data_IF_410279748505
#
_entry.id   IF_410279748505
#
_cell.length_a   1.000
_cell.length_b   1.000
_cell.length_c   1.000
_cell.angle_alpha   90.00
_cell.angle_beta   90.00
_cell.angle_gamma   90.00
#
_symmetry.space_group_name_H-M   'P 1'
#
loop_
_entity.id
_entity.type
_entity.pdbx_description
1 polymer ?
#
# COMPACT_ATOMS: atom_id res chain seq x y z
N UNK A 1 -11.41 10.28 1.03
CA UNK A 1 -9.87 10.11 1.05
C UNK A 1 -8.64 10.05 0.24
N UNK A 2 -8.05 10.98 -0.29
CA UNK A 2 -6.47 11.11 -1.52
C UNK A 2 -6.00 11.03 -0.57
N UNK A 3 -4.75 10.50 -0.92
CA UNK A 3 -3.61 10.80 -0.65
C UNK A 3 -2.37 11.04 -2.02
N UNK A 4 -2.06 12.47 -2.29
CA UNK A 4 -1.56 12.82 -3.55
C UNK A 4 0.17 13.24 -3.22
N UNK A 5 1.16 12.82 -4.00
CA UNK A 5 2.04 13.77 -3.99
C UNK A 5 1.87 14.85 -5.01
N UNK A 6 1.97 16.56 -4.33
CA UNK A 6 2.22 17.19 -4.44
C UNK A 6 3.00 18.71 -4.57
N UNK A 7 4.36 18.18 -4.38
CA UNK A 7 5.56 18.68 -4.25
C UNK A 7 6.53 18.36 -5.14
N UNK A 8 7.75 19.07 -5.29
CA UNK A 8 8.80 18.60 -5.88
C UNK A 8 9.44 17.61 -5.86
N UNK A 9 9.26 17.42 -4.06
CA UNK A 9 10.04 16.17 -3.39
C UNK A 9 9.07 15.30 -3.52
N UNK A 10 8.34 14.91 -3.60
CA UNK A 10 7.09 13.79 -3.83
C UNK A 10 6.45 13.79 -2.19
N UNK A 11 6.25 14.59 -1.23
CA UNK A 11 5.43 14.99 0.02
C UNK A 11 4.11 14.67 -0.33
N UNK A 12 3.57 13.10 -0.12
CA UNK A 12 2.55 13.24 0.01
C UNK A 12 1.39 14.08 1.39
N UNK A 13 0.13 14.10 0.85
CA UNK A 13 -1.08 14.50 1.57
C UNK A 13 -1.96 14.12 1.67
N UNK A 14 -2.83 14.06 2.76
CA UNK A 14 -4.22 13.64 3.58
C UNK A 14 -5.15 14.89 2.71
N UNK A 15 -6.07 14.29 2.04
CA UNK A 15 -7.32 15.39 1.26
C UNK A 15 -8.51 14.91 1.71
N UNK A 16 -9.39 15.91 2.40
CA UNK A 16 -10.83 15.14 2.80
C UNK A 16 -11.23 15.86 0.84
N UNK A 17 -12.33 14.92 0.76
CA UNK A 17 -13.39 15.11 -0.77
C UNK A 17 -14.62 15.12 -0.88
N UNK A 18 -15.42 16.86 -0.73
CA UNK A 18 -16.85 16.68 -0.26
C UNK A 18 -17.28 16.09 -2.21
N UNK A 19 -18.35 15.17 -1.72
CA UNK A 19 -18.66 14.52 -3.49
C UNK A 19 -19.94 15.43 -3.77
N UNK A 20 -20.40 16.02 -2.77
CA UNK A 20 -22.06 17.04 -2.67
C UNK A 20 -21.68 18.34 -3.85
N UNK A 21 -20.48 18.29 -3.13
CA UNK A 21 -19.74 20.32 -3.47
C UNK A 21 -18.86 19.82 -4.25
N UNK A 22 -18.52 19.06 -4.51
CA UNK A 22 -16.95 18.68 -5.68
C UNK A 22 -15.75 19.45 -5.12
N UNK A 23 -15.67 19.91 -3.32
CA UNK A 23 -14.69 20.41 -3.00
C UNK A 23 -13.68 19.45 -2.41
N UNK A 24 -12.16 20.01 -2.95
CA UNK A 24 -10.76 19.31 -2.14
C UNK A 24 -10.67 20.03 -0.85
N UNK A 25 -10.42 19.99 0.16
CA UNK A 25 -9.40 20.13 1.12
C UNK A 25 -8.33 19.91 2.06
N UNK A 26 -7.17 20.15 2.21
CA UNK A 26 -5.69 19.38 2.42
C UNK A 26 -6.24 19.36 3.92
N UNK A 27 -5.91 18.31 4.80
CA UNK A 27 -5.86 18.36 5.86
C UNK A 27 -4.41 17.79 6.45
N UNK A 28 -4.09 16.84 5.68
CA UNK A 28 -2.21 16.77 6.63
C UNK A 28 -1.36 16.25 6.13
N UNK A 29 -0.21 17.18 5.81
CA UNK A 29 0.87 17.28 5.19
C UNK A 29 1.56 15.64 5.68
N UNK A 30 2.47 15.42 4.17
CA UNK A 30 3.44 14.14 4.97
C UNK A 30 2.54 12.36 5.18
N UNK A 31 1.35 12.44 5.32
CA UNK A 31 0.48 11.43 5.24
C UNK A 31 0.95 10.12 4.43
N UNK A 32 1.69 9.10 4.50
CA UNK A 32 1.30 8.07 3.64
C UNK A 32 -0.01 6.50 3.89
N UNK A 33 0.26 6.03 2.40
CA UNK A 33 -0.77 4.63 2.72
C UNK A 33 -2.33 4.97 2.93
N UNK A 34 -3.08 3.92 2.93
CA UNK A 34 -4.58 4.63 3.45
C UNK A 34 -4.24 4.49 5.01
N UNK A 35 -5.42 5.61 4.91
CA UNK A 35 -6.10 5.96 6.16
C UNK A 35 -7.13 5.06 6.60
N UNK A 36 -7.28 5.01 8.12
CA UNK A 36 -8.72 4.76 8.63
C UNK A 36 -9.42 5.85 9.08
N UNK A 37 -10.51 5.86 9.30
CA UNK A 37 -11.81 6.36 9.66
C UNK A 37 -12.36 5.90 10.60
N UNK A 38 -12.79 6.84 12.08
CA UNK A 38 -13.77 5.94 13.17
C UNK A 38 -14.86 7.13 13.00
N UNK A 39 -14.94 7.77 12.36
CA UNK A 39 -16.08 8.84 12.17
C UNK A 39 -15.91 10.55 13.15
N UNK A 40 -14.86 10.38 14.02
CA UNK A 40 -14.57 11.88 14.75
C UNK A 40 -13.05 11.68 14.68
N UNK A 41 -12.74 10.47 14.08
CA UNK A 41 -10.69 10.89 13.59
C UNK A 41 -10.36 10.10 13.15
N UNK A 42 -9.13 10.65 12.47
CA UNK A 42 -8.72 9.82 11.05
C UNK A 42 -7.18 9.31 11.62
N UNK A 43 -7.09 7.88 11.13
CA UNK A 43 -5.88 7.23 12.07
C UNK A 43 -4.95 7.25 10.16
N UNK A 44 -3.59 7.64 10.46
CA UNK A 44 -2.62 7.67 9.62
C UNK A 44 -1.68 7.11 9.86
N UNK A 45 -0.43 6.71 8.48
CA UNK A 45 0.73 6.93 8.47
C UNK A 45 1.31 8.14 8.56
N UNK A 46 2.79 8.31 9.06
CA UNK A 46 3.10 10.13 8.65
C UNK A 46 4.96 9.78 9.59
N UNK A 47 5.52 10.13 8.76
CA UNK A 47 7.15 10.23 8.98
C UNK A 47 7.96 11.48 10.70
N UNK A 48 8.15 10.76 11.63
CA UNK A 48 8.07 11.30 13.11
C UNK A 48 8.75 12.73 13.05
N UNK A 49 7.96 13.73 13.41
CA UNK A 49 9.18 14.94 13.42
C UNK A 49 10.43 15.21 13.46
N UNK A 50 10.49 14.29 15.24
CA UNK A 50 11.42 14.44 15.05
C UNK A 50 12.18 12.93 15.17
N UNK A 51 13.60 12.80 15.51
CA UNK A 51 14.54 11.70 15.68
C UNK A 51 14.21 10.84 16.87
N UNK A 52 14.70 9.84 16.60
CA UNK A 52 14.75 8.66 18.45
C UNK A 52 15.92 9.16 18.74
N UNK A 53 16.50 9.31 19.83
CA UNK A 53 17.63 9.34 20.79
C UNK A 53 19.20 9.18 19.57
N UNK A 54 18.59 8.03 18.70
CA UNK A 54 19.59 8.06 17.75
C UNK A 54 19.69 8.78 16.22
N UNK A 55 19.02 9.88 16.37
CA UNK A 55 18.68 10.90 15.10
C UNK A 55 17.84 9.69 14.07
N UNK A 56 17.29 8.84 14.20
CA UNK A 56 16.17 8.71 13.46
C UNK A 56 15.16 8.81 13.38
N UNK A 57 14.34 8.95 11.90
CA UNK A 57 12.84 9.48 12.04
C UNK A 57 12.38 8.60 10.96
N UNK A 58 11.32 7.45 12.06
CA UNK A 58 10.10 6.46 11.80
C UNK A 58 9.25 6.31 10.84
N UNK A 59 8.73 5.96 10.69
CA UNK A 59 6.96 6.09 10.25
C UNK A 59 6.22 5.82 11.46
N UNK A 60 5.66 6.37 11.82
CA UNK A 60 4.18 5.76 13.10
C UNK A 60 3.19 6.69 12.69
N UNK A 61 1.95 5.36 13.69
CA UNK A 61 0.36 6.19 13.43
C UNK A 61 0.11 7.23 14.18
N UNK A 62 -0.11 8.20 13.58
CA UNK A 62 -0.70 9.16 14.21
C UNK A 62 -2.39 9.22 14.04
N UNK A 63 -3.20 10.00 14.98
CA UNK A 63 -4.87 9.90 15.13
C UNK A 63 -5.03 12.15 14.61
N UNK A 64 -5.56 12.01 13.85
CA UNK A 64 -6.48 13.96 13.97
C UNK A 64 -7.55 13.49 13.85
N UNK A 65 -7.66 14.46 15.25
CA UNK A 65 -9.11 14.72 15.55
C UNK A 65 -9.74 15.54 15.13
N UNK A 66 -11.03 15.77 13.88
CA UNK A 66 -11.51 16.68 13.84
C UNK A 66 -11.91 17.86 14.73
N UNK A 67 -13.04 16.96 15.95
CA UNK A 67 -13.34 18.35 16.78
C UNK A 67 -12.14 19.25 17.09
N UNK A 68 -11.11 18.61 18.15
CA UNK A 68 -10.52 19.31 18.72
C UNK A 68 -9.07 19.78 17.41
N UNK A 69 -8.93 19.38 16.87
CA UNK A 69 -7.80 19.66 15.56
C UNK A 69 -6.98 19.65 16.18
N UNK A 70 -6.10 18.71 16.87
CA UNK A 70 -5.29 17.99 17.36
C UNK A 70 -5.06 16.39 16.52
N UNK A 71 -3.07 16.72 16.07
CA UNK A 71 -2.70 15.45 15.77
C UNK A 71 -1.49 14.96 17.17
N UNK A 72 -2.07 13.69 17.08
CA UNK A 72 -1.53 13.21 18.24
C UNK A 72 -0.92 12.15 17.76
N UNK A 73 0.32 11.20 18.48
CA UNK A 73 0.97 10.18 17.97
C UNK A 73 0.74 8.97 18.70
N UNK A 74 0.29 8.09 18.11
CA UNK A 74 -0.21 6.52 18.98
C UNK A 74 0.89 5.36 18.86
N UNK A 75 2.35 5.68 18.14
CA UNK A 75 3.05 4.62 18.29
C UNK A 75 4.33 5.53 17.83
N UNK A 76 5.35 4.76 18.44
CA UNK A 76 6.45 5.52 18.61
C UNK A 76 7.73 4.56 18.01
N UNK A 77 8.04 4.98 17.35
CA UNK A 77 9.42 4.28 16.96
C UNK A 77 9.23 3.07 16.47
N UNK A 78 8.14 2.44 15.77
CA UNK A 78 7.80 1.39 15.38
C UNK A 78 7.54 0.99 13.78
N UNK A 79 7.70 1.88 12.83
CA UNK A 79 8.09 1.51 11.57
C UNK A 79 6.59 1.45 11.06
N UNK A 80 5.29 2.03 11.66
CA UNK A 80 4.28 1.42 11.64
C UNK A 80 3.56 1.98 10.22
N UNK A 81 2.78 1.21 9.29
CA UNK A 81 1.98 1.38 8.42
C UNK A 81 0.59 1.04 8.03
N UNK A 82 -0.08 1.76 7.23
CA UNK A 82 -1.12 1.02 6.74
C UNK A 82 -2.40 1.11 7.76
N UNK A 83 -3.00 2.21 9.18
CA UNK A 83 -3.47 1.55 9.84
C UNK A 83 -4.69 1.17 9.83
N UNK A 84 -5.61 0.30 10.24
CA UNK A 84 -7.14 0.14 10.39
C UNK A 84 -7.93 -0.16 11.78
N UNK A 85 -8.87 0.63 11.81
CA UNK A 85 -9.66 0.76 12.96
C UNK A 85 -11.25 -0.52 13.41
N UNK A 86 -10.25 -0.89 14.77
CA UNK A 86 -11.42 -2.00 15.36
C UNK A 86 -12.25 -1.15 16.51
N UNK A 87 -13.81 -1.37 15.88
CA UNK A 87 -14.71 -0.70 16.76
C UNK A 87 -14.92 -1.21 17.80
N UNK A 88 -14.72 -2.71 18.10
CA UNK A 88 -14.91 -3.78 18.81
C UNK A 88 -14.09 -3.54 20.36
N UNK A 89 -12.99 -3.18 20.12
CA UNK A 89 -12.55 -3.10 21.24
C UNK A 89 -11.23 -1.37 21.35
N UNK A 90 -11.95 -0.72 20.46
CA UNK A 90 -11.22 0.84 20.54
C UNK A 90 -9.63 0.06 20.04
N UNK A 91 -9.38 -0.07 19.12
CA UNK A 91 -7.84 -0.80 19.05
C UNK A 91 -7.67 -0.74 17.41
N UNK A 92 -6.45 -0.16 17.08
CA UNK A 92 -6.09 -0.28 15.67
C UNK A 92 -4.54 -1.65 15.36
N UNK A 93 -5.11 -2.09 14.04
CA UNK A 93 -4.58 -2.58 13.61
C UNK A 93 -3.73 -2.23 12.76
N UNK A 94 -2.06 -2.47 12.84
CA UNK A 94 -1.19 -1.75 11.52
C UNK A 94 0.13 -2.68 11.19
N UNK A 95 0.97 -2.53 10.28
CA UNK A 95 1.86 -3.38 9.56
C UNK A 95 2.94 -2.32 10.10
N UNK A 96 3.76 -3.20 10.40
CA UNK A 96 5.47 -2.82 11.59
C UNK A 96 6.23 -3.39 10.85
N UNK A 97 7.68 -3.16 10.31
CA UNK A 97 8.92 -3.49 10.54
C UNK A 97 9.89 -3.45 11.55
N UNK A 98 9.08 -2.58 12.82
CA UNK A 98 10.13 -3.02 13.99
C UNK A 98 11.12 -3.82 14.15
N UNK A 99 10.62 -5.33 14.25
CA UNK A 99 11.58 -6.25 14.24
C UNK A 99 12.20 -6.63 13.48
N UNK A 100 12.35 -5.96 12.20
CA UNK A 100 13.16 -6.52 10.95
C UNK A 100 12.29 -7.43 9.74
N UNK A 101 11.04 -8.34 10.14
CA UNK A 101 10.24 -8.75 9.76
C UNK A 101 8.64 -8.04 9.74
N UNK A 102 8.09 -8.17 8.21
CA UNK A 102 7.08 -7.33 8.05
C UNK A 102 5.88 -8.14 8.56
N UNK A 103 5.16 -7.92 9.84
CA UNK A 103 3.98 -8.10 10.24
C UNK A 103 2.79 -7.49 10.82
N UNK A 104 1.80 -7.87 10.83
CA UNK A 104 0.81 -6.82 11.95
C UNK A 104 1.00 -6.90 13.02
N UNK A 105 0.79 -5.58 13.59
CA UNK A 105 1.06 -5.20 15.17
C UNK A 105 -0.52 -5.04 15.54
N UNK A 106 -1.14 -4.91 16.77
CA UNK A 106 -2.12 -4.14 17.12
C UNK A 106 -2.10 -3.23 18.34
N UNK A 107 -2.47 -2.33 18.64
CA UNK A 107 -2.26 -1.06 19.74
C UNK A 107 -3.44 -0.80 20.40
N UNK A 108 -3.84 -1.05 21.80
CA UNK A 108 -5.10 -0.53 22.38
C UNK A 108 -4.58 0.41 22.65
N UNK A 109 -5.80 1.33 22.04
CA UNK A 109 -5.73 3.05 22.06
C UNK A 109 -6.04 3.45 23.93
N UNK A 110 -6.79 2.68 24.27
CA UNK A 110 -6.88 3.24 25.51
C UNK A 110 -5.44 3.02 26.83
N UNK A 111 -4.72 2.06 26.54
CA UNK A 111 -3.35 1.85 27.47
C UNK A 111 -2.29 1.84 26.24
N UNK A 112 -1.94 2.22 25.20
CA UNK A 112 -0.89 1.97 24.01
C UNK A 112 -0.37 1.07 24.12
N UNK A 113 -0.66 -0.16 24.87
CA UNK A 113 -0.20 -0.89 24.55
C UNK A 113 -0.21 -2.31 23.27
N UNK A 114 1.11 -2.24 22.90
CA UNK A 114 0.84 -2.88 21.43
C UNK A 114 1.36 -4.55 21.68
N UNK A 115 0.92 -4.96 20.33
CA UNK A 115 0.87 -6.62 20.49
C UNK A 115 1.13 -7.13 18.77
N UNK A 116 2.28 -7.93 18.59
CA UNK A 116 2.10 -8.67 17.62
C UNK A 116 0.80 -9.48 17.39
N UNK A 117 0.47 -10.00 16.26
CA UNK A 117 -0.97 -10.38 15.85
C UNK A 117 -0.33 -11.74 14.69
N UNK A 118 0.75 -10.90 14.22
CA UNK A 118 1.01 -12.30 12.89
C UNK A 118 2.60 -12.43 13.15
N UNK A 119 3.48 -13.74 13.17
CA UNK A 119 4.75 -14.14 12.87
C UNK A 119 5.40 -14.74 11.95
N UNK A 120 5.25 -13.36 10.64
CA UNK A 120 6.19 -14.10 9.79
C UNK A 120 7.44 -13.59 10.01
N UNK A 121 8.44 -14.36 9.36
CA UNK A 121 9.62 -14.60 9.40
C UNK A 121 10.57 -14.67 8.34
N UNK A 122 9.58 -14.87 7.15
CA UNK A 122 10.75 -14.93 6.26
C UNK A 122 10.28 -13.74 5.06
N UNK A 123 10.18 -13.96 3.63
CA UNK A 123 10.02 -12.98 2.76
C UNK A 123 8.69 -12.17 2.49
N UNK A 124 7.84 -12.60 3.55
CA UNK A 124 6.11 -12.63 3.35
C UNK A 124 6.10 -11.14 3.85
N UNK A 125 5.27 -10.09 2.59
CA UNK A 125 5.33 -8.73 2.86
C UNK A 125 3.93 -8.13 2.90
N UNK A 126 3.19 -8.10 3.93
CA UNK A 126 2.06 -7.84 3.99
C UNK A 126 1.93 -6.43 3.87
N UNK A 127 0.97 -5.90 3.03
CA UNK A 127 1.13 -4.48 1.92
C UNK A 127 -0.41 -3.80 2.14
N UNK A 128 -1.63 -4.55 2.88
CA UNK A 128 -2.64 -3.63 3.20
C UNK A 128 -3.48 -4.69 4.07
N UNK A 129 -4.49 -3.83 4.70
CA UNK A 129 -5.38 -4.22 5.76
C UNK A 129 -6.95 -4.04 5.58
N UNK A 130 -7.88 -4.49 5.81
CA UNK A 130 -9.25 -4.50 6.05
C UNK A 130 -9.01 -5.09 7.15
N UNK A 131 -10.78 -4.62 7.99
CA UNK A 131 -11.20 -4.72 9.07
C UNK A 131 -12.79 -5.06 9.23
N UNK A 132 -13.19 -6.25 9.00
CA UNK A 132 -14.84 -6.83 9.25
C UNK A 132 -15.27 -6.51 10.82
N UNK A 133 -16.07 -5.04 11.03
CA UNK A 133 -16.34 -5.06 12.36
C UNK A 133 -17.73 -5.80 12.65
N UNK A 134 -18.36 -6.65 11.78
CA UNK A 134 -19.53 -7.46 12.16
C UNK A 134 -18.89 -8.64 12.79
N UNK A 135 -17.81 -9.56 11.82
CA UNK A 135 -17.40 -10.55 11.77
C UNK A 135 -15.96 -10.79 12.74
N UNK A 136 -15.35 -9.80 13.16
CA UNK A 136 -14.40 -9.79 13.90
C UNK A 136 -13.05 -10.33 13.18
N UNK A 137 -13.20 -9.88 11.91
CA UNK A 137 -11.91 -10.54 10.90
C UNK A 137 -11.30 -9.65 10.48
N UNK A 138 -9.72 -9.73 10.16
CA UNK A 138 -8.94 -9.33 9.65
C UNK A 138 -8.48 -9.66 8.26
N UNK A 139 -9.15 -8.51 7.13
CA UNK A 139 -8.45 -9.19 6.02
C UNK A 139 -7.15 -8.64 5.56
N UNK A 140 -5.98 -8.98 5.14
CA UNK A 140 -4.38 -8.36 4.76
C UNK A 140 -4.30 -8.83 3.14
N UNK A 141 -3.64 -7.93 2.43
CA UNK A 141 -2.82 -8.50 1.55
C UNK A 141 -1.67 -9.22 1.61
N UNK A 142 -1.02 -10.08 1.45
CA UNK A 142 0.17 -11.26 1.71
C UNK A 142 0.55 -11.34 0.24
N UNK A 143 1.98 -10.79 -0.06
CA UNK A 143 3.15 -11.21 -0.96
C UNK A 143 3.98 -12.10 -0.05
N UNK A 144 3.71 -13.74 -1.11
CA UNK A 144 4.90 -14.77 -0.92
C UNK A 144 5.32 -15.37 -2.32
N UNK A 145 6.82 -14.93 -2.36
CA UNK A 145 7.47 -14.87 -3.39
C UNK A 145 7.11 -14.19 -4.55
N UNK A 146 5.94 -14.46 -5.09
CA UNK A 146 5.80 -13.56 -6.83
C UNK A 146 4.46 -12.53 -6.67
N UNK A 147 3.42 -13.45 -5.89
CA UNK A 147 2.10 -12.77 -6.28
C UNK A 147 1.64 -12.59 -4.81
N UNK A 148 0.56 -11.57 -4.82
CA UNK A 148 -0.01 -10.68 -3.98
C UNK A 148 -1.58 -11.67 -3.71
N UNK A 149 -1.91 -12.34 -2.72
CA UNK A 149 -3.23 -13.11 -2.21
C UNK A 149 -3.77 -12.46 -1.14
N UNK A 150 -4.69 -12.17 -0.91
CA UNK A 150 -5.52 -11.63 -0.09
C UNK A 150 -5.72 -12.69 1.29
N UNK A 151 -5.61 -13.26 2.60
CA UNK A 151 -5.82 -13.81 3.63
C UNK A 151 -6.40 -13.01 4.84
N UNK A 152 -7.24 -14.03 5.15
CA UNK A 152 -7.66 -13.89 6.31
C UNK A 152 -7.63 -14.31 7.69
N UNK A 153 -7.73 -13.37 8.93
CA UNK A 153 -7.49 -13.69 10.12
C UNK A 153 -8.39 -13.82 11.28
N UNK A 154 -8.77 -14.72 11.54
CA UNK A 154 -9.58 -14.78 12.63
C UNK A 154 -9.13 -14.12 13.85
N UNK A 155 -9.35 -13.26 14.51
CA UNK A 155 -8.85 -12.43 16.05
C UNK A 155 -9.11 -13.17 17.49
N UNK A 156 -10.29 -13.97 16.99
CA UNK A 156 -10.44 -14.82 18.20
C UNK A 156 -9.56 -16.55 19.03
N UNK A 157 -9.42 -16.75 17.47
CA UNK A 157 -8.58 -18.33 17.13
C UNK A 157 -7.55 -18.14 16.63
N UNK A 158 -7.25 -17.05 15.91
CA UNK A 158 -5.84 -16.94 15.05
C UNK A 158 -5.56 -17.91 13.78
N UNK A 159 -6.76 -17.96 13.71
CA UNK A 159 -6.73 -19.01 12.23
C UNK A 159 -6.75 -17.75 11.27
N UNK A 160 -5.83 -18.89 10.17
CA UNK A 160 -5.70 -18.01 8.70
C UNK A 160 -5.76 -18.66 7.89
N UNK A 161 -6.73 -18.29 7.54
CA UNK A 161 -6.84 -18.71 6.04
C UNK A 161 -6.90 -17.51 4.45
N UNK A 162 -6.46 -18.49 3.39
CA UNK A 162 -5.82 -17.69 2.22
C UNK A 162 -7.72 -17.65 1.83
N UNK A 163 -8.10 -16.23 1.26
CA UNK A 163 -9.56 -15.86 0.55
C UNK A 163 -10.21 -16.85 -0.58
N UNK A 164 -8.57 -16.61 -1.55
CA UNK A 164 -8.60 -16.77 -3.02
C UNK A 164 -7.76 -18.13 -3.21
N UNK A 165 -8.19 -19.33 -4.09
CA UNK A 165 -7.48 -20.21 -4.40
C UNK A 165 -6.65 -20.11 -5.14
N UNK A 166 -5.93 -19.23 -5.34
CA UNK A 166 -5.10 -18.78 -6.77
C UNK A 166 -3.96 -18.38 -6.55
N UNK A 167 -2.93 -18.84 -7.28
CA UNK A 167 -1.13 -18.72 -7.34
C UNK A 167 -1.06 -18.08 -8.54
N UNK A 168 -1.48 -17.77 -10.03
CA UNK A 168 -1.29 -17.47 -10.97
C UNK A 168 -1.33 -15.62 -10.73
N UNK A 169 -2.22 -14.77 -10.15
CA UNK A 169 -2.88 -13.49 -10.04
C UNK A 169 -2.33 -12.83 -8.86
N UNK A 170 -2.61 -11.49 -9.18
CA UNK A 170 -2.72 -10.40 -7.75
C UNK A 170 -4.24 -10.12 -7.64
N UNK A 171 -4.34 -10.34 -5.97
CA UNK A 171 -5.70 -9.90 -5.57
C UNK A 171 -5.19 -8.96 -4.59
N UNK A 172 -5.63 -7.52 -4.16
CA UNK A 172 -5.36 -6.59 -3.67
C UNK A 172 -6.57 -6.16 -2.65
N UNK A 173 -5.96 -5.04 -2.06
CA UNK A 173 -7.10 -4.04 -1.35
C UNK A 173 -8.17 -4.00 -1.60
N UNK A 174 -8.65 -5.40 -0.59
CA UNK A 174 -10.16 -5.75 -0.46
C UNK A 174 -11.26 -4.71 0.19
N UNK A 175 -12.20 -4.50 -0.02
CA UNK A 175 -12.97 -3.94 1.10
C UNK A 175 -13.74 -4.81 1.69
N UNK A 176 -14.55 -5.03 2.27
CA UNK A 176 -15.53 -5.85 2.36
C UNK A 176 -16.78 -5.11 3.39
N UNK A 177 -18.38 -5.55 3.07
CA UNK A 177 -19.51 -5.47 3.65
C UNK A 177 -20.35 -6.45 4.17
N UNK A 178 -21.80 -6.69 4.73
CA UNK A 178 -21.63 -7.54 5.16
C UNK A 178 -22.36 -8.89 4.28
N UNK A 179 -22.65 -8.34 3.08
CA UNK A 179 -23.73 -9.15 2.29
C UNK A 179 -22.33 -9.87 0.38
N UNK A 180 -21.00 -8.56 0.64
CA UNK A 180 -20.23 -8.84 -0.29
C UNK A 180 -18.83 -8.37 0.04
N UNK A 181 -17.92 -8.48 -0.53
CA UNK A 181 -16.54 -7.51 -0.86
C UNK A 181 -15.93 -7.71 -2.04
N UNK A 182 -15.06 -6.73 -2.10
CA UNK A 182 -14.43 -6.44 -3.27
C UNK A 182 -12.89 -6.26 -3.16
N UNK A 183 -12.64 -6.68 -4.33
CA UNK A 183 -10.76 -6.44 -4.16
C UNK A 183 -10.51 -6.02 -5.76
N UNK A 184 -9.18 -5.54 -5.93
CA UNK A 184 -8.08 -5.45 -7.25
C UNK A 184 -7.93 -6.59 -7.74
N UNK A 185 -8.14 -6.83 -8.94
CA UNK A 185 -8.14 -8.21 -9.33
C UNK A 185 -7.06 -8.17 -10.94
N UNK A 186 -6.11 -9.09 -10.99
CA UNK A 186 -5.23 -8.94 -12.37
C UNK A 186 -5.98 -10.35 -13.31
N UNK A 187 -6.23 -10.77 -12.87
CA UNK A 187 -6.46 -12.12 -13.86
C UNK A 187 -6.93 -11.19 -15.33
N UNK A 188 -7.62 -10.61 -15.15
CA UNK A 188 -7.68 -9.72 -16.93
C UNK A 188 -6.83 -9.31 -17.82
N UNK A 189 -5.73 -9.11 -16.84
CA UNK A 189 -4.31 -8.55 -17.68
C UNK A 189 -3.94 -7.54 -17.10
N UNK A 190 -5.35 -6.69 -16.52
CA UNK A 190 -5.01 -5.23 -16.10
C UNK A 190 -6.03 -5.34 -14.60
N UNK A 191 -5.79 -4.55 -13.74
CA UNK A 191 -6.65 -4.65 -12.39
C UNK A 191 -7.40 -3.75 -12.56
N UNK A 192 -8.86 -4.46 -12.39
CA UNK A 192 -10.29 -4.22 -12.49
C UNK A 192 -10.51 -5.06 -11.22
N UNK A 193 -11.92 -4.11 -10.53
CA UNK A 193 -12.37 -4.49 -9.65
C UNK A 193 -13.38 -6.22 -9.40
N UNK A 194 -13.18 -6.81 -8.71
CA UNK A 194 -13.44 -8.05 -9.20
C UNK A 194 -14.72 -8.17 -7.56
N UNK A 195 -16.19 -8.42 -7.90
CA UNK A 195 -17.45 -8.24 -6.44
C UNK A 195 -17.30 -9.93 -6.44
N UNK A 196 -17.75 -10.26 -4.94
CA UNK A 196 -18.34 -11.26 -4.74
C UNK A 196 -19.40 -11.43 -3.92
N UNK A 197 -20.97 -11.70 -3.84
CA UNK A 197 -21.73 -12.26 -3.11
C UNK A 197 -21.82 -13.24 -3.10
N UNK A 198 -23.13 -13.52 -2.22
CA UNK A 198 -23.28 -14.95 -1.76
C UNK A 198 -23.51 -15.51 -2.96
N UNK A 199 -24.42 -15.22 -3.86
CA UNK A 199 -24.81 -15.94 -5.64
C UNK A 199 -24.46 -15.30 -6.60
N UNK A 200 -23.65 -14.76 -6.54
CA UNK A 200 -22.99 -14.63 -7.67
C UNK A 200 -21.24 -13.39 -7.82
N UNK A 201 -20.45 -13.42 -8.62
CA UNK A 201 -19.47 -13.24 -8.44
C UNK A 201 -18.88 -12.82 -9.98
N UNK A 202 -18.12 -11.50 -10.07
CA UNK A 202 -17.47 -11.38 -11.25
C UNK A 202 -16.96 -9.78 -11.29
N UNK A 203 -16.69 -9.20 -12.33
CA UNK A 203 -16.54 -8.08 -12.42
C UNK A 203 -16.92 -6.74 -12.29
N UNK A 204 -16.72 -5.62 -11.67
CA UNK A 204 -17.62 -4.83 -11.88
C UNK A 204 -16.69 -3.59 -12.51
N UNK A 205 -16.04 -3.30 -12.96
CA UNK A 205 -15.05 -2.65 -13.44
C UNK A 205 -14.47 -3.07 -14.97
N UNK A 206 -14.42 -2.24 -15.67
CA UNK A 206 -13.51 -2.67 -16.91
C UNK A 206 -12.81 -1.45 -17.38
N UNK A 207 -12.02 -1.12 -16.97
CA UNK A 207 -10.85 0.21 -17.14
C UNK A 207 -9.21 -0.12 -17.90
N UNK A 208 -9.07 0.56 -18.61
CA UNK A 208 -7.55 0.43 -19.03
C UNK A 208 -6.64 0.83 -18.89
N UNK A 209 -6.85 1.75 -17.87
CA UNK A 209 -5.47 1.49 -16.69
C UNK A 209 -5.37 1.11 -15.43
N UNK A 210 -6.22 0.63 -14.85
CA UNK A 210 -6.67 -0.36 -13.90
C UNK A 210 -7.87 0.54 -12.60
N UNK A 211 -8.10 -0.05 -11.87
CA UNK A 211 -8.94 0.61 -10.66
C UNK A 211 -8.24 -0.16 -9.03
N UNK A 212 -8.51 0.41 -8.26
CA UNK A 212 -7.66 -0.05 -7.42
C UNK A 212 -8.20 0.74 -6.29
N UNK A 213 -8.01 0.20 -4.51
CA UNK A 213 -8.19 1.16 -3.38
C UNK A 213 -9.67 0.47 -3.11
N UNK A 214 -10.72 0.02 -3.82
CA UNK A 214 -12.13 -0.04 -3.47
C UNK A 214 -12.16 0.34 -1.94
N UNK A 215 -13.42 1.11 -1.33
CA UNK A 215 -14.24 1.11 -0.44
C UNK A 215 -15.06 1.08 -0.25
N UNK A 216 -15.90 0.25 0.53
CA UNK A 216 -17.76 0.20 0.51
C UNK A 216 -18.35 1.03 1.44
N UNK A 217 -19.27 1.41 1.57
CA UNK A 217 -19.81 2.84 2.67
C UNK A 217 -20.90 1.84 3.28
N UNK A 218 -21.50 2.59 3.78
CA UNK A 218 -22.70 1.58 4.47
C UNK A 218 -24.31 2.11 3.72
N UNK A 219 -24.57 2.30 2.76
CA UNK A 219 -25.19 2.54 1.74
C UNK A 219 -24.74 1.44 0.64
N UNK A 220 -24.07 0.31 0.69
CA UNK A 220 -23.21 -0.18 -0.34
C UNK A 220 -22.63 0.29 -1.98
N UNK A 221 -22.68 1.63 -1.87
CA UNK A 221 -21.70 2.20 -2.69
C UNK A 221 -20.49 1.96 -2.53
N UNK A 222 -19.35 1.74 -3.80
CA UNK A 222 -18.04 1.71 -3.52
C UNK A 222 -17.54 2.65 -4.37
N UNK A 223 -16.76 3.23 -3.67
CA UNK A 223 -15.54 4.30 -3.97
C UNK A 223 -14.53 3.89 -4.47
N UNK A 224 -14.11 4.23 -5.80
CA UNK A 224 -12.44 3.38 -5.64
C UNK A 224 -11.24 4.65 -6.90
N UNK A 225 -10.08 4.20 -6.61
CA UNK A 225 -9.38 4.83 -7.87
C UNK A 225 -8.83 4.23 -8.99
N UNK A 226 -9.23 5.11 -9.98
CA UNK A 226 -8.84 4.44 -11.57
C UNK A 226 -8.22 5.29 -11.69
N UNK A 227 -7.30 4.61 -12.77
CA UNK A 227 -5.73 5.27 -13.54
C UNK A 227 -6.63 5.50 -14.87
N UNK A 228 -6.57 6.80 -15.41
CA UNK A 228 -7.29 6.84 -16.68
C UNK A 228 -6.86 8.58 -16.94
N UNK A 229 -6.09 8.37 -18.73
CA UNK A 229 -5.56 9.27 -19.34
C UNK A 229 -4.48 9.97 -18.81
N UNK A 230 -3.42 9.35 -17.68
CA UNK A 230 -2.03 9.39 -17.29
C UNK A 230 -2.55 9.95 -15.42
N UNK A 231 -3.60 10.17 -15.02
CA UNK A 231 -3.79 10.30 -14.15
C UNK A 231 -5.00 9.37 -12.70
N UNK A 232 -4.80 9.78 -11.47
CA UNK A 232 -5.79 8.75 -10.98
C UNK A 232 -7.03 10.10 -10.50
N UNK A 233 -8.05 9.61 -10.74
CA UNK A 233 -9.60 9.65 -10.14
C UNK A 233 -10.11 8.85 -9.40
N UNK A 234 -10.71 9.67 -8.51
CA UNK A 234 -12.41 8.84 -8.05
C UNK A 234 -13.52 8.56 -8.59
N UNK A 235 -13.84 7.48 -8.53
CA UNK A 235 -14.99 6.99 -9.18
C UNK A 235 -15.67 6.30 -8.02
N UNK A 236 -16.96 5.98 -8.57
CA UNK A 236 -18.00 5.52 -7.55
C UNK A 236 -18.82 4.64 -8.62
N UNK A 237 -19.30 3.40 -7.93
CA UNK A 237 -20.25 2.19 -7.78
C UNK A 237 -21.45 2.95 -7.29
N UNK A 238 -22.69 3.32 -7.63
CA UNK A 238 -23.10 3.48 -7.06
C UNK A 238 -24.71 1.87 -7.07
N UNK A 239 -24.29 1.31 -8.09
CA UNK A 239 -25.33 0.00 -8.28
C UNK A 239 -24.16 -1.36 -9.25
N UNK A 240 -24.47 -2.29 -8.50
CA UNK A 240 -23.57 -3.16 -9.43
C UNK A 240 -24.07 -3.78 -10.17
N UNK A 241 -23.17 -3.76 -11.08
CA UNK A 241 -23.33 -4.43 -12.65
C UNK A 241 -22.22 -5.38 -12.93
N UNK A 242 -22.57 -6.79 -13.03
CA UNK A 242 -21.13 -7.31 -13.39
C UNK A 242 -21.18 -7.57 -15.24
N UNK A 243 -19.86 -7.30 -15.28
CA UNK A 243 -19.72 -7.19 -16.56
C UNK A 243 -19.65 -8.69 -16.77
N UNK A 244 -19.58 -8.90 -18.74
CA UNK A 244 -19.23 -9.95 -19.27
C UNK A 244 -17.75 -10.23 -19.28
N UNK A 245 -17.39 -10.89 -18.92
CA UNK A 245 -15.87 -11.42 -18.60
C UNK A 245 -15.13 -11.92 -19.77
N UNK A 246 -15.51 -11.74 -20.68
CA UNK A 246 -15.13 -11.97 -22.21
C UNK A 246 -14.87 -10.88 -22.80
N UNK A 247 -15.04 -9.44 -22.02
CA UNK A 247 -15.27 -7.91 -22.53
C UNK A 247 -14.29 -7.31 -21.67
N UNK A 248 -14.24 -8.17 -20.40
CA UNK A 248 -13.11 -6.92 -19.45
C UNK A 248 -11.32 -7.84 -19.87
N UNK A 249 -10.93 -6.16 -19.81
CA UNK A 249 -9.27 -6.28 -19.58
C UNK A 249 -8.88 -6.49 -21.50
N UNK A 250 -7.88 -6.73 -21.49
CA UNK A 250 -7.23 -6.78 -22.61
C UNK A 250 -7.93 -7.74 -23.97
N UNK A 251 -8.11 -7.63 -24.61
CA UNK A 251 -8.26 -8.29 -25.76
C UNK A 251 -7.06 -8.98 -26.07
N UNK A 252 -7.62 -10.83 -26.27
CA UNK A 252 -6.64 -11.63 -26.78
C UNK A 252 -5.40 -11.52 -28.06
N UNK A 253 -6.45 -10.37 -29.24
CA UNK A 253 -5.31 -10.41 -29.94
C UNK A 253 -4.76 -9.18 -29.43
N UNK A 254 -4.64 -7.99 -28.52
CA UNK A 254 -3.99 -7.62 -28.07
C UNK A 254 -2.27 -8.26 -27.77
N UNK A 255 -2.39 -8.90 -27.02
CA UNK A 255 -1.44 -10.04 -26.65
C UNK A 255 -0.71 -11.02 -27.98
N UNK A 256 -1.21 -10.67 -29.13
CA UNK A 256 -0.58 -11.61 -30.23
C UNK A 256 0.67 -11.62 -30.22
N UNK A 257 1.66 -12.51 -29.72
CA UNK A 257 2.91 -12.83 -29.64
C UNK A 257 3.38 -13.00 -31.40
N UNK A 258 4.20 -11.97 -31.68
CA UNK A 258 4.40 -11.20 -32.53
C UNK A 258 5.58 -12.75 -33.11
N UNK A 259 4.68 -13.83 -34.02
CA UNK A 259 5.61 -14.81 -34.09
C UNK A 259 7.17 -14.74 -35.30
N UNK A 260 7.28 -13.65 -35.49
CA UNK A 260 8.35 -13.54 -36.25
C UNK A 260 9.06 -13.13 -35.19
N UNK A 261 9.42 -12.78 -34.12
CA UNK A 261 10.48 -12.64 -33.28
C UNK A 261 10.91 -13.97 -32.92
N UNK A 262 12.21 -14.08 -34.11
CA UNK A 262 13.10 -15.31 -33.84
C UNK A 262 13.79 -15.35 -32.25
N UNK A 263 13.07 -16.70 -31.98
CA UNK A 263 13.40 -16.48 -30.19
C UNK A 263 14.76 -16.61 -29.96
N UNK A 264 15.25 -15.06 -29.62
CA UNK A 264 16.72 -14.63 -29.17
C UNK A 264 17.11 -15.80 -28.60
N UNK A 265 17.98 -16.13 -29.08
CA UNK A 265 19.06 -17.13 -27.72
C UNK A 265 18.70 -18.86 -27.63
N UNK A 266 18.76 -19.52 -28.37
CA UNK A 266 19.00 -21.02 -28.44
C UNK A 266 20.41 -21.18 -28.34
N UNK A 267 20.80 -20.90 -27.30
CA UNK A 267 22.07 -20.89 -26.89
C UNK A 267 22.20 -20.33 -25.44
N UNK A 268 21.91 -20.71 -24.23
CA UNK A 268 22.45 -20.35 -22.84
C UNK A 268 23.67 -21.02 -22.72
N UNK A 269 24.54 -20.04 -23.23
CA UNK A 269 26.11 -19.33 -23.05
C UNK A 269 25.70 -19.65 -21.28
N UNK A 270 26.25 -20.54 -20.69
CA UNK A 270 27.06 -20.37 -19.52
C UNK A 270 27.77 -19.35 -18.98
N UNK A 271 27.31 -18.46 -18.58
CA UNK A 271 27.56 -17.23 -18.03
C UNK A 271 28.18 -17.62 -16.72
N UNK A 272 29.85 -18.51 -16.40
CA UNK A 272 30.29 -17.99 -15.71
C UNK A 272 30.43 -16.81 -14.35
N UNK A 273 29.55 -16.29 -13.99
CA UNK A 273 29.57 -15.35 -13.39
C UNK A 273 30.93 -15.44 -12.47
N UNK A 274 32.06 -14.15 -12.78
CA UNK A 274 33.24 -14.44 -12.07
C UNK A 274 33.30 -14.01 -10.54
N UNK A 275 34.27 -14.27 -9.38
CA UNK A 275 34.25 -13.29 -8.62
C UNK A 275 34.00 -11.96 -8.44
N UNK A 276 33.27 -10.99 -7.72
CA UNK A 276 33.32 -9.72 -7.90
C UNK A 276 34.93 -9.57 -6.86
N UNK A 277 36.02 -8.24 -7.48
CA UNK A 277 36.73 -8.26 -7.00
C UNK A 277 36.33 -6.79 -6.67
N UNK A 278 36.63 -6.31 -5.77
CA UNK A 278 37.18 -5.07 -4.55
C UNK A 278 38.17 -4.19 -5.13
N UNK A 279 38.36 -4.28 -6.25
CA UNK A 279 39.56 -3.62 -7.08
C UNK A 279 39.33 -2.05 -7.22
N UNK A 280 39.94 -0.74 -6.58
CA UNK A 280 39.62 0.32 -7.01
C UNK A 280 40.39 0.67 -7.91
N UNK A 281 41.20 0.52 -9.66
CA UNK A 281 42.13 0.76 -10.17
C UNK A 281 41.91 1.75 -10.34
N UNK A 282 41.32 3.01 -10.53
CA UNK A 282 41.64 4.09 -10.70
C UNK A 282 40.96 4.98 -9.43
N UNK A 283 41.94 5.77 -8.62
CA UNK A 283 41.16 6.98 -7.78
C UNK A 283 42.07 8.13 -8.29
N UNK A 284 41.26 9.08 -8.19
CA UNK A 284 40.91 10.46 -8.57
C UNK A 284 41.21 10.86 -7.39
N UNK A 285 41.44 11.78 -6.86
CA UNK A 285 41.68 13.19 -6.11
C UNK A 285 41.67 14.41 -6.48
N UNK A 286 40.65 15.21 -6.40
CA UNK A 286 40.66 16.70 -6.82
C UNK A 286 40.57 17.26 -5.31
N UNK A 287 40.92 18.47 -4.93
CA UNK A 287 41.03 19.34 -4.27
C UNK A 287 39.54 20.09 -4.36
N UNK A 288 39.05 20.07 -3.16
CA UNK A 288 37.76 21.11 -3.06
C UNK A 288 38.12 22.30 -2.34
N UNK A 289 37.66 23.97 -2.35
CA UNK A 289 37.75 24.91 -1.86
C UNK A 289 35.99 25.44 -1.74
N UNK A 290 35.53 25.02 -0.78
CA UNK A 290 34.18 26.21 -0.12
C UNK A 290 34.44 26.83 0.38
N UNK A 291 33.52 28.10 0.02
CA UNK A 291 32.76 29.11 1.09
C UNK A 291 31.87 28.67 1.33
N UNK A 292 31.39 29.05 2.79
CA UNK A 292 30.02 28.65 3.28
C UNK A 292 29.86 29.58 4.69
N UNK A 293 28.88 29.97 4.50
CA UNK A 293 28.67 31.52 5.68
C UNK A 293 30.15 32.01 6.02
N UNK A 294 31.03 32.09 4.98
CA UNK A 294 31.81 33.20 5.68
C UNK A 294 33.41 32.14 6.08
N UNK A 295 33.27 30.93 5.72
CA UNK A 295 33.66 29.76 6.18
C UNK A 295 34.59 29.17 5.04
N UNK A 296 36.09 28.85 4.58
CA UNK A 296 37.06 28.54 4.05
C UNK A 296 36.71 27.21 4.80
N UNK A 297 35.97 25.79 3.75
CA UNK A 297 36.32 24.90 3.81
C UNK A 297 37.28 24.16 2.97
N UNK A 298 38.01 23.18 3.14
CA UNK A 298 39.51 22.41 2.18
C UNK A 298 38.45 21.40 2.32
N UNK A 299 38.45 20.60 1.37
CA UNK A 299 38.02 19.27 1.07
C UNK A 299 38.77 18.20 -0.16
N UNK A 300 38.67 17.42 -0.17
CA UNK A 300 39.36 16.50 -1.05
C UNK A 300 37.50 15.82 -1.42
N UNK A 301 37.61 15.61 -3.21
CA UNK A 301 36.97 14.84 -3.79
C UNK A 301 37.92 13.08 -4.31
N UNK A 302 36.79 12.40 -3.47
CA UNK A 302 37.44 11.36 -4.17
C UNK A 302 36.28 10.65 -4.95
N UNK A 303 36.84 10.26 -6.39
CA UNK A 303 36.14 9.24 -7.56
C UNK A 303 36.78 7.74 -8.19
N UNK A 304 36.45 6.88 -7.88
CA UNK A 304 36.59 5.90 -8.92
C UNK A 304 35.93 5.50 -10.14
N UNK A 305 36.37 5.49 -11.33
CA UNK A 305 36.03 4.74 -12.20
C UNK A 305 36.13 3.58 -12.29
N UNK A 306 34.21 2.71 -12.11
CA UNK A 306 34.39 1.36 -12.48
C UNK A 306 33.95 1.23 -13.79
#
# INVERSE_FOLDING_TARGET
ISNEGNDYFGQTSLYLYDIEKGKTKKIIDGAIGRPSFNGNSIYYSKRSKYGNKNGSRFFDIYEFDFEKKIEIRKTKDFRAFNPIFSSIDSSLYYISTHDGTNNIFKVDLKNSKSEKITNFKNNEIVSDLNYDNDKDVLYFDLTNNHFRQIFTINLFDSSMVKLIDSDSFDHRQISTSKEFYVFSDDRSGIHNLYYVGENNQGYISNTSGGSFMPDINRNSEIVYSVFENGKFKIAIIDSIEIADASNVGYSPSYFQKNTNLKDPISGSQNVVGKSYQDDFPNMFYLPRISFDYGTLKPGLYFSTTE
#
